data_IF_791277625817
#
_entry.id   IF_791277625817
#
_cell.length_a   1.000
_cell.length_b   1.000
_cell.length_c   1.000
_cell.angle_alpha   90.00
_cell.angle_beta   90.00
_cell.angle_gamma   90.00
#
_symmetry.space_group_name_H-M   'P 1'
#
loop_
_entity.id
_entity.type
_entity.pdbx_description
1 polymer ?
#
# COMPACT_ATOMS: atom_id res chain seq x y z
N UNK A 1 13.31 42.83 47.75
CA UNK A 1 13.17 41.83 47.00
C UNK A 1 12.23 41.98 45.56
N UNK A 2 12.80 42.02 44.40
CA UNK A 2 11.75 42.35 43.09
C UNK A 2 11.15 41.27 42.86
N UNK A 3 9.72 40.51 42.88
CA UNK A 3 8.93 40.00 42.39
C UNK A 3 8.96 39.83 40.72
N UNK A 4 9.13 39.37 40.56
CA UNK A 4 9.22 38.75 38.77
C UNK A 4 7.45 37.96 38.45
N UNK A 5 7.06 38.92 37.93
CA UNK A 5 5.60 38.24 37.47
C UNK A 5 5.76 37.38 36.42
N UNK A 6 5.13 36.18 36.69
CA UNK A 6 5.00 34.64 35.77
C UNK A 6 4.03 35.06 34.92
N UNK A 7 3.72 35.75 33.88
CA UNK A 7 3.20 35.73 32.63
C UNK A 7 2.25 34.10 32.54
N UNK A 8 1.35 34.15 32.89
CA UNK A 8 0.53 32.47 32.61
C UNK A 8 -0.35 32.43 31.44
N UNK A 9 -0.38 31.28 30.84
CA UNK A 9 -1.34 31.41 29.53
C UNK A 9 -2.45 31.92 29.90
N UNK A 10 -2.83 32.19 29.03
CA UNK A 10 -4.27 33.04 28.78
C UNK A 10 -5.61 31.94 28.40
N UNK A 11 -6.61 32.35 28.83
CA UNK A 11 -7.51 31.25 28.65
C UNK A 11 -8.06 31.48 27.49
N UNK A 12 -8.40 32.52 27.00
CA UNK A 12 -8.33 32.92 25.68
C UNK A 12 -7.83 32.71 24.32
N UNK A 13 -6.28 32.49 25.36
CA UNK A 13 -5.20 32.07 24.00
C UNK A 13 -5.53 30.21 23.82
N UNK A 14 -5.75 29.51 24.84
CA UNK A 14 -6.25 27.97 24.57
C UNK A 14 -7.46 27.72 23.54
N UNK A 15 -8.20 29.21 24.31
CA UNK A 15 -9.26 28.46 22.92
C UNK A 15 -9.26 28.94 21.73
N UNK A 16 -8.39 30.01 21.17
CA UNK A 16 -8.21 30.10 19.95
C UNK A 16 -7.20 29.07 19.70
N UNK A 17 -6.23 28.64 20.31
CA UNK A 17 -5.40 27.55 19.88
C UNK A 17 -6.91 26.01 19.17
N UNK A 18 -7.12 25.85 20.21
CA UNK A 18 -8.38 24.79 19.84
C UNK A 18 -9.19 24.87 18.80
N UNK A 19 -9.35 26.11 18.55
CA UNK A 19 -10.50 26.23 17.54
C UNK A 19 -9.85 26.10 15.90
N UNK A 20 -8.07 27.06 15.84
CA UNK A 20 -7.45 26.26 14.96
C UNK A 20 -7.05 25.06 14.64
N UNK A 21 -6.59 24.47 15.66
CA UNK A 21 -6.34 22.69 15.49
C UNK A 21 -7.46 22.12 15.00
N UNK A 22 -8.54 22.27 15.49
CA UNK A 22 -10.06 21.36 15.42
C UNK A 22 -10.45 22.00 13.58
N UNK A 23 -10.20 22.87 13.05
CA UNK A 23 -10.19 23.36 11.81
C UNK A 23 -8.98 22.74 11.01
N UNK A 24 -7.98 22.49 11.69
CA UNK A 24 -6.42 21.77 11.02
C UNK A 24 -6.99 20.52 10.41
N UNK A 25 -7.55 19.97 12.17
CA UNK A 25 -7.85 18.59 12.06
C UNK A 25 -8.88 18.23 11.33
N UNK A 26 -9.67 19.21 10.76
CA UNK A 26 -10.70 18.69 10.08
C UNK A 26 -10.74 18.36 8.38
N UNK A 27 -9.81 19.69 7.82
CA UNK A 27 -8.67 19.72 6.83
C UNK A 27 -8.25 18.53 6.60
N UNK A 28 -7.06 18.25 7.11
CA UNK A 28 -6.42 16.82 7.25
C UNK A 28 -7.00 15.73 6.75
N UNK A 29 -8.13 15.46 7.83
CA UNK A 29 -8.86 14.00 7.27
C UNK A 29 -9.42 14.10 5.99
N UNK A 30 -10.31 15.32 5.61
CA UNK A 30 -10.93 15.61 4.50
C UNK A 30 -10.00 15.34 3.05
N UNK A 31 -8.50 15.49 3.50
CA UNK A 31 -7.59 15.40 2.08
C UNK A 31 -7.15 14.10 1.97
N UNK A 32 -6.24 13.11 3.33
CA UNK A 32 -5.02 12.27 3.48
C UNK A 32 -6.36 10.67 3.05
N UNK A 33 -7.73 11.02 3.43
CA UNK A 33 -8.31 9.76 3.38
C UNK A 33 -8.26 9.42 2.02
N UNK A 34 -8.84 10.22 0.92
CA UNK A 34 -9.38 9.83 -0.46
C UNK A 34 -7.66 9.88 -0.88
N UNK A 35 -6.53 10.53 -0.36
CA UNK A 35 -5.24 9.78 -1.03
C UNK A 35 -5.12 8.72 -0.52
N UNK A 36 -4.88 8.48 0.49
CA UNK A 36 -4.76 7.04 0.65
C UNK A 36 -5.85 5.77 0.25
N UNK A 37 -6.80 5.95 -0.20
CA UNK A 37 -7.93 5.04 -0.79
C UNK A 37 -7.44 5.25 -2.44
N UNK A 38 -6.91 6.46 -2.95
CA UNK A 38 -5.91 6.20 -4.28
C UNK A 38 -4.32 5.48 -4.72
N UNK A 39 -4.03 5.83 -3.33
CA UNK A 39 -2.34 5.07 -3.20
C UNK A 39 -2.74 3.53 -3.25
N UNK A 40 -3.57 3.18 -2.76
CA UNK A 40 -4.13 1.70 -2.48
C UNK A 40 -4.49 0.95 -3.77
N UNK A 41 -5.14 1.48 -4.77
CA UNK A 41 -5.65 1.61 -5.75
C UNK A 41 -4.52 1.32 -6.49
N UNK A 42 -4.24 2.14 -7.03
CA UNK A 42 -2.27 2.38 -7.71
C UNK A 42 -1.61 1.53 -7.35
N UNK A 43 -1.15 1.09 -6.06
CA UNK A 43 -0.08 -0.35 -5.66
C UNK A 43 -0.74 -1.44 -6.07
N UNK A 44 -2.33 -1.52 -6.27
CA UNK A 44 -2.66 -3.06 -6.38
C UNK A 44 -2.74 -3.20 -8.07
N UNK A 45 -2.94 -2.12 -8.63
CA UNK A 45 -2.80 -2.19 -10.35
C UNK A 45 -1.18 -2.32 -10.64
N UNK A 46 -0.09 -1.90 -10.06
CA UNK A 46 1.08 -1.82 -10.23
C UNK A 46 1.72 -3.08 -9.72
N UNK A 47 0.89 -3.99 -8.81
CA UNK A 47 1.65 -4.82 -8.40
C UNK A 47 0.91 -6.15 -9.34
N UNK A 48 -0.57 -5.85 -9.95
CA UNK A 48 -0.90 -6.82 -11.37
C UNK A 48 0.09 -6.65 -12.95
N UNK A 49 0.36 -5.17 -12.53
CA UNK A 49 1.27 -5.18 -13.56
C UNK A 49 2.32 -5.37 -13.33
N UNK A 50 3.47 -5.74 -12.35
CA UNK A 50 4.67 -6.69 -12.15
C UNK A 50 4.07 -8.01 -12.51
N UNK A 51 3.25 -8.73 -11.33
CA UNK A 51 2.99 -9.56 -11.68
C UNK A 51 2.66 -10.37 -13.53
N UNK A 52 2.18 -9.78 -13.87
CA UNK A 52 1.38 -10.08 -15.53
C UNK A 52 2.97 -9.93 -16.39
N UNK A 53 3.98 -8.94 -16.19
CA UNK A 53 5.48 -8.69 -16.94
C UNK A 53 5.94 -9.90 -16.18
N UNK A 54 6.22 -10.61 -14.83
CA UNK A 54 6.56 -11.84 -14.60
C UNK A 54 6.46 -13.21 -15.67
N UNK A 55 5.03 -12.89 -15.21
CA UNK A 55 4.33 -14.18 -16.37
C UNK A 55 4.55 -14.37 -17.83
N UNK A 56 4.81 -12.97 -18.65
CA UNK A 56 5.49 -12.84 -19.93
C UNK A 56 6.64 -13.45 -19.78
N UNK A 57 7.48 -12.83 -19.34
CA UNK A 57 8.84 -13.21 -19.21
C UNK A 57 9.03 -14.51 -19.10
N UNK A 58 8.27 -14.89 -17.99
CA UNK A 58 8.07 -16.38 -17.93
C UNK A 58 7.78 -17.41 -19.35
N UNK A 59 6.85 -17.00 -19.79
CA UNK A 59 6.04 -17.00 -21.69
C UNK A 59 7.58 -17.16 -22.46
N UNK A 60 8.55 -16.06 -22.27
CA UNK A 60 9.29 -15.88 -23.34
C UNK A 60 10.74 -16.94 -23.17
N UNK A 61 10.71 -16.95 -22.04
CA UNK A 61 11.86 -18.32 -21.68
C UNK A 61 11.59 -19.90 -21.74
N UNK A 62 10.00 -19.77 -21.53
CA UNK A 62 9.23 -21.62 -21.31
C UNK A 62 8.38 -21.46 -22.26
N UNK A 63 8.08 -20.36 -23.33
CA UNK A 63 6.91 -21.13 -24.46
C UNK A 63 5.46 -21.26 -23.87
N UNK A 64 5.18 -21.09 -22.73
CA UNK A 64 3.89 -20.98 -22.15
C UNK A 64 3.53 -20.71 -20.94
N UNK A 65 2.50 -20.34 -20.73
CA UNK A 65 1.98 -19.04 -19.34
C UNK A 65 2.23 -20.07 -18.26
N UNK A 66 2.36 -19.59 -16.81
CA UNK A 66 2.71 -20.48 -15.81
C UNK A 66 1.94 -20.84 -15.30
N UNK A 67 1.69 -22.33 -14.91
CA UNK A 67 0.32 -22.71 -14.48
C UNK A 67 -0.48 -22.17 -13.36
N UNK A 68 0.05 -21.60 -12.08
CA UNK A 68 0.03 -21.27 -11.08
C UNK A 68 1.26 -20.15 -10.53
N UNK A 69 1.22 -19.32 -9.43
CA UNK A 69 2.08 -18.61 -8.59
C UNK A 69 3.16 -19.10 -8.03
N UNK A 70 2.93 -20.49 -7.77
CA UNK A 70 3.87 -21.75 -7.57
C UNK A 70 5.29 -21.93 -8.30
N UNK A 71 4.82 -21.85 -9.49
CA UNK A 71 5.49 -21.81 -11.05
C UNK A 71 6.22 -20.79 -11.11
N UNK A 72 5.82 -19.59 -10.55
CA UNK A 72 7.05 -18.08 -10.74
C UNK A 72 7.63 -18.40 -9.27
N UNK A 73 7.61 -18.61 -8.11
CA UNK A 73 8.05 -19.11 -7.30
C UNK A 73 9.40 -20.36 -7.34
N UNK A 74 9.48 -21.40 -7.92
CA UNK A 74 9.42 -22.45 -8.33
C UNK A 74 10.68 -21.79 -9.48
N UNK A 75 10.52 -21.28 -10.11
CA UNK A 75 11.51 -20.81 -11.40
C UNK A 75 11.94 -19.02 -10.87
N UNK A 76 11.93 -18.87 -9.65
CA UNK A 76 12.88 -17.71 -9.14
C UNK A 76 12.34 -16.41 -9.44
N UNK A 77 11.37 -16.46 -10.22
CA UNK A 77 10.38 -14.98 -10.50
C UNK A 77 9.66 -14.51 -8.85
N UNK A 78 9.41 -14.85 -8.13
CA UNK A 78 9.39 -14.41 -6.49
C UNK A 78 9.90 -15.21 -6.22
N UNK A 79 10.83 -14.28 -5.07
CA UNK A 79 11.56 -14.66 -3.89
C UNK A 79 10.29 -15.52 -2.76
N UNK A 80 10.84 -16.27 -2.25
CA UNK A 80 10.13 -17.12 -1.09
C UNK A 80 11.05 -17.36 0.40
N UNK A 81 12.02 -16.47 0.35
CA UNK A 81 13.39 -16.88 1.03
C UNK A 81 12.78 -16.35 2.80
N UNK A 82 12.39 -14.89 2.83
CA UNK A 82 11.84 -14.46 4.46
C UNK A 82 10.82 -15.13 4.57
N UNK A 83 10.29 -14.30 5.57
CA UNK A 83 8.47 -14.38 5.79
C UNK A 83 7.92 -13.67 5.71
N UNK A 84 8.19 -12.24 5.18
CA UNK A 84 7.46 -11.41 4.27
C UNK A 84 7.25 -12.00 2.72
N UNK A 85 8.30 -11.92 2.08
CA UNK A 85 7.84 -12.93 0.99
C UNK A 85 6.77 -14.14 1.17
N UNK A 86 6.89 -15.15 2.26
CA UNK A 86 5.85 -16.13 1.77
C UNK A 86 4.19 -15.31 2.49
N UNK A 87 4.63 -14.27 2.98
CA UNK A 87 3.33 -13.31 3.29
C UNK A 87 2.68 -12.90 1.88
N UNK A 88 3.62 -12.35 1.48
CA UNK A 88 3.37 -11.54 0.15
C UNK A 88 2.75 -12.87 -0.67
N UNK A 89 3.39 -13.98 -1.24
CA UNK A 89 2.75 -15.29 -2.22
C UNK A 89 1.15 -14.90 -1.65
N UNK A 90 1.35 -15.60 0.25
CA UNK A 90 0.26 -15.80 0.19
C UNK A 90 -1.17 -14.83 -0.27
N UNK A 91 -0.40 -13.40 0.05
CA UNK A 91 -1.43 -12.04 -0.40
C UNK A 91 -1.62 -12.50 -1.87
N UNK A 92 -1.13 -12.79 -2.54
CA UNK A 92 -1.07 -12.57 -4.17
C UNK A 92 -2.39 -13.55 -4.23
N UNK A 93 -2.33 -14.70 -3.75
CA UNK A 93 -3.14 -16.24 -4.08
C UNK A 93 -4.42 -15.73 -3.36
N UNK A 94 -4.26 -14.96 -2.48
CA UNK A 94 -5.65 -14.67 -1.91
C UNK A 94 -6.76 -13.30 -2.48
N UNK A 95 -5.70 -12.58 -2.95
CA UNK A 95 -6.23 -10.99 -3.43
C UNK A 95 -6.17 -11.13 -5.12
N UNK A 96 -5.17 -11.88 -5.78
CA UNK A 96 -5.38 -12.14 -7.11
C UNK A 96 -6.08 -13.18 -7.58
N UNK A 97 -6.87 -13.16 -8.72
CA UNK A 97 -7.18 -14.32 -9.79
C UNK A 97 -6.36 -14.57 -11.19
N UNK A 98 -5.76 -15.83 -10.85
CA UNK A 98 -4.95 -15.99 -12.55
C UNK A 98 -5.42 -16.67 -13.22
N UNK A 99 -5.59 -15.78 -14.79
CA UNK A 99 -5.59 -16.75 -15.52
C UNK A 99 -4.68 -17.30 -16.76
N UNK A 100 -4.44 -18.70 -16.45
CA UNK A 100 -3.67 -19.64 -17.74
C UNK A 100 -3.63 -19.49 -18.66
N UNK A 101 -4.74 -18.93 -19.20
CA UNK A 101 -4.84 -19.05 -20.63
C UNK A 101 -4.06 -17.93 -21.09
N UNK A 102 -4.33 -16.57 -20.50
CA UNK A 102 -3.38 -15.64 -21.01
C UNK A 102 -2.21 -14.72 -19.48
N UNK A 103 -1.82 -15.32 -18.74
CA UNK A 103 -0.62 -15.33 -17.96
C UNK A 103 -1.13 -14.10 -16.81
N UNK A 104 -2.71 -13.45 -16.80
CA UNK A 104 -2.48 -12.39 -16.21
C UNK A 104 -3.22 -12.66 -15.07
N UNK A 105 -3.16 -11.70 -14.40
CA UNK A 105 -3.40 -11.68 -12.76
C UNK A 105 -4.40 -10.44 -12.53
N UNK A 106 -5.40 -10.61 -12.12
CA UNK A 106 -6.70 -9.78 -12.06
C UNK A 106 -7.12 -9.33 -10.40
N UNK A 107 -7.03 -8.66 -10.14
CA UNK A 107 -7.73 -8.01 -8.41
C UNK A 107 -8.96 -8.87 -8.32
N UNK A 108 -9.35 -9.61 -6.93
CA UNK A 108 -10.77 -10.13 -6.94
C UNK A 108 -11.27 -8.51 -6.19
#
# INVERSE_FOLDING_TARGET
MKRTKKSGFSLLEVIAAVVILAVVAAATVATVAPMRAKSEEKLAEQESATLNSMSQTYFLETGAFPRSVSDLVTEGYLSNTTQADQDRITSIRRNYTYTRTTGTFTKR
#
